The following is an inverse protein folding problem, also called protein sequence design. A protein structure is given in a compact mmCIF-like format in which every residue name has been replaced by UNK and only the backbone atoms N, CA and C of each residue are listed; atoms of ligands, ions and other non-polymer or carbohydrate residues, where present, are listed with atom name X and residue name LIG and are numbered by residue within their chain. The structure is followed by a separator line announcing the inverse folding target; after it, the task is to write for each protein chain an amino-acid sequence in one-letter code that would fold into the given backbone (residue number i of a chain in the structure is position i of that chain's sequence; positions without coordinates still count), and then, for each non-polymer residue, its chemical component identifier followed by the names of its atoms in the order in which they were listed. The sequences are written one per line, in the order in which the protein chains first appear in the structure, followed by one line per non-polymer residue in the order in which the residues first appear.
data_IF_379501840312
#
_entry.id   IF_379501840312
#
_cell.length_a   1.000
_cell.length_b   1.000
_cell.length_c   1.000
_cell.angle_alpha   90.00
_cell.angle_beta   90.00
_cell.angle_gamma   90.00
#
_symmetry.space_group_name_H-M   'P 1'
#
loop_
_entity.id
_entity.type
_entity.pdbx_description
1 polymer ?
#
# COMPACT_ATOMS: atom_id res chain seq x y z
N UNK A 1 6.46 28.39 -2.65
CA UNK A 1 7.19 28.46 -0.89
C UNK A 1 6.59 26.96 -0.46
N UNK A 2 6.80 26.17 -0.07
CA UNK A 2 6.74 24.99 0.54
C UNK A 2 7.05 25.78 2.22
N UNK A 3 5.93 26.20 2.73
CA UNK A 3 5.82 26.45 4.21
C UNK A 3 6.14 24.95 4.56
N UNK A 4 7.13 24.71 6.20
CA UNK A 4 7.56 23.80 6.37
C UNK A 4 6.22 23.02 7.01
N UNK A 5 5.75 21.45 6.60
CA UNK A 5 4.84 20.66 7.03
C UNK A 5 5.09 20.38 8.55
N UNK A 6 4.71 21.63 9.55
CA UNK A 6 4.81 21.32 10.49
C UNK A 6 3.70 20.40 10.88
N UNK A 7 4.14 19.27 11.69
CA UNK A 7 3.17 18.57 12.25
C UNK A 7 2.16 19.39 13.20
N UNK A 8 0.76 18.95 13.56
CA UNK A 8 -0.42 19.42 14.38
C UNK A 8 -0.09 18.58 15.29
N UNK A 9 -0.59 19.02 16.37
CA UNK A 9 -0.61 18.40 17.96
C UNK A 9 -2.26 17.54 17.71
N UNK A 10 -1.98 16.21 17.84
CA UNK A 10 -3.20 15.73 17.77
C UNK A 10 -4.53 16.48 19.43
N UNK A 11 -5.61 16.70 18.40
CA UNK A 11 -6.55 16.95 19.74
C UNK A 11 -7.67 15.81 19.11
N UNK A 12 -7.38 15.35 20.54
CA UNK A 12 -8.13 13.95 20.78
C UNK A 12 -10.04 14.32 20.33
N UNK A 13 -10.49 15.27 20.37
CA UNK A 13 -11.97 15.99 20.55
C UNK A 13 -12.33 15.84 19.19
N UNK A 14 -11.57 16.57 18.31
CA UNK A 14 -11.74 16.48 16.54
C UNK A 14 -11.64 14.99 15.97
N UNK A 15 -12.67 15.18 14.58
CA UNK A 15 -12.58 13.79 14.14
C UNK A 15 -11.30 13.83 13.05
N UNK A 16 -10.78 12.35 13.11
CA UNK A 16 -9.32 12.71 11.95
C UNK A 16 -9.75 12.29 10.70
N UNK A 17 -8.79 12.46 9.94
CA UNK A 17 -8.79 11.91 8.34
C UNK A 17 -7.65 11.18 8.13
N UNK A 18 -7.96 10.14 7.52
CA UNK A 18 -6.82 9.19 7.45
C UNK A 18 -6.74 9.15 5.82
N UNK A 19 -5.91 9.50 5.02
CA UNK A 19 -5.70 9.08 3.47
C UNK A 19 -4.81 8.48 3.25
N UNK A 20 -5.02 7.20 2.61
CA UNK A 20 -4.05 6.40 2.20
C UNK A 20 -3.70 6.17 1.02
N UNK A 21 -2.59 5.44 -0.06
CA UNK A 21 -2.32 5.24 -1.31
C UNK A 21 -1.64 4.16 -1.11
N UNK A 22 -1.63 3.15 -2.06
CA UNK A 22 -0.54 2.10 -2.40
C UNK A 22 -0.18 1.87 -4.09
N UNK A 23 1.31 2.07 -4.23
CA UNK A 23 1.70 1.71 -5.39
C UNK A 23 2.08 0.06 -5.74
N UNK A 24 3.14 -0.13 -6.29
CA UNK A 24 3.68 -1.34 -6.75
C UNK A 24 4.45 -1.65 -5.49
N UNK A 25 5.25 -0.98 -4.83
CA UNK A 25 6.41 -0.99 -4.62
C UNK A 25 5.85 -0.33 -3.08
N UNK A 26 5.53 0.35 -2.33
CA UNK A 26 5.00 0.91 -1.39
C UNK A 26 3.71 1.33 -1.27
N UNK A 27 3.29 1.63 0.36
CA UNK A 27 2.65 2.50 0.65
C UNK A 27 2.56 3.28 1.65
N UNK A 28 1.49 4.12 1.40
CA UNK A 28 1.84 5.62 1.96
C UNK A 28 0.50 6.06 2.38
N UNK A 29 0.30 6.73 3.66
CA UNK A 29 -0.69 7.55 4.78
C UNK A 29 -0.22 8.68 5.23
N UNK A 30 -1.48 9.11 5.28
CA UNK A 30 -1.19 10.91 6.00
C UNK A 30 -2.60 10.72 6.88
N UNK A 31 -2.34 11.10 8.20
CA UNK A 31 -3.28 11.42 9.10
C UNK A 31 -3.14 12.51 9.19
N UNK A 32 -4.75 13.29 9.44
CA UNK A 32 -5.00 14.98 9.27
C UNK A 32 -5.96 15.02 10.23
N UNK A 33 -6.49 16.42 11.05
CA UNK A 33 -7.38 17.06 11.45
C UNK A 33 -7.22 18.43 11.37
N UNK A 34 -8.48 19.32 10.65
CA UNK A 34 -8.54 20.58 10.02
C UNK A 34 -8.08 20.71 9.12
N UNK A 35 -7.88 19.91 8.09
CA UNK A 35 -6.76 20.10 7.02
C UNK A 35 -4.86 20.21 7.15
N UNK A 36 -4.68 20.01 8.18
CA UNK A 36 -3.63 19.88 8.81
C UNK A 36 -2.78 18.27 9.28
N UNK A 37 -1.49 17.74 8.92
CA UNK A 37 -1.08 16.62 8.94
C UNK A 37 -0.43 16.57 10.47
N UNK A 38 -0.90 15.29 11.05
CA UNK A 38 -0.60 15.05 12.55
C UNK A 38 0.34 14.08 11.98
N UNK A 39 0.44 13.37 11.60
CA UNK A 39 1.53 12.24 10.97
C UNK A 39 1.52 11.51 9.97
N UNK A 40 2.69 11.05 9.03
CA UNK A 40 2.66 10.61 8.02
C UNK A 40 3.02 9.13 7.85
N UNK A 41 2.93 8.44 6.81
CA UNK A 41 3.52 6.98 6.85
C UNK A 41 3.83 6.43 5.64
N UNK A 42 4.90 6.08 5.33
CA UNK A 42 5.62 5.13 4.33
C UNK A 42 6.06 3.87 4.56
N UNK A 43 5.41 2.63 3.95
CA UNK A 43 6.24 1.51 4.13
C UNK A 43 6.91 1.37 2.43
N UNK A 44 7.62 0.35 2.63
CA UNK A 44 7.88 -0.51 1.37
C UNK A 44 7.41 -1.95 1.52
N UNK A 45 6.51 -2.33 0.32
CA UNK A 45 5.98 -3.71 0.61
C UNK A 45 6.90 -4.44 0.41
N UNK A 46 6.42 -5.55 1.38
CA UNK A 46 7.40 -7.31 0.86
C UNK A 46 7.21 -7.74 -0.02
N UNK A 47 7.96 -8.66 -0.48
CA UNK A 47 7.91 -9.23 -2.09
C UNK A 47 6.97 -9.99 -2.15
N UNK A 48 6.17 -10.77 -1.07
CA UNK A 48 4.45 -11.72 -1.00
C UNK A 48 3.50 -10.17 -1.65
N UNK A 49 3.59 -9.24 -0.52
CA UNK A 49 2.77 -8.15 -0.74
C UNK A 49 2.73 -7.59 -2.39
N UNK A 50 4.19 -7.14 -2.30
CA UNK A 50 4.12 -7.03 -3.77
C UNK A 50 3.78 -7.73 -5.03
N UNK A 51 2.84 -8.99 -5.01
CA UNK A 51 2.51 -9.79 -5.54
C UNK A 51 0.76 -9.41 -5.52
N UNK A 52 0.29 -8.67 -4.71
CA UNK A 52 -1.48 -8.80 -4.46
C UNK A 52 -1.65 -8.37 -5.57
N UNK A 53 -2.78 -8.24 -5.55
CA UNK A 53 -4.26 -7.18 -6.90
C UNK A 53 -3.80 -5.58 -6.03
N UNK A 54 -3.80 -4.97 -7.09
CA UNK A 54 -4.29 -3.27 -6.87
C UNK A 54 -5.03 -3.55 -5.70
N UNK A 55 -5.98 -4.20 -5.49
CA UNK A 55 -7.15 -3.72 -4.79
C UNK A 55 -6.70 -4.18 -3.21
N UNK A 56 -6.13 -5.48 -3.30
CA UNK A 56 -5.38 -5.71 -2.23
C UNK A 56 -4.59 -4.94 -1.52
N UNK A 57 -3.59 -4.37 -2.25
CA UNK A 57 -2.59 -3.75 -2.26
C UNK A 57 -3.41 -2.14 -1.43
N UNK A 58 -4.00 -1.83 -2.13
CA UNK A 58 -5.08 -0.75 -1.39
C UNK A 58 -5.50 -1.18 0.06
N UNK A 59 -6.15 -1.92 0.15
CA UNK A 59 -6.72 -2.57 1.29
C UNK A 59 -6.02 -2.71 2.61
N UNK A 60 -4.43 -3.20 1.77
CA UNK A 60 -3.37 -3.43 3.08
C UNK A 60 -2.99 -1.63 3.58
N UNK A 61 -2.85 -0.82 2.67
CA UNK A 61 -2.62 0.76 2.41
C UNK A 61 -3.42 1.19 4.17
N UNK A 62 -4.98 1.00 4.15
CA UNK A 62 -6.18 0.90 4.88
C UNK A 62 -5.38 0.58 6.29
N UNK A 63 -5.75 -0.44 6.21
CA UNK A 63 -4.99 -1.72 7.83
C UNK A 63 -3.52 -1.61 8.22
N UNK A 64 -2.71 -1.06 6.94
CA UNK A 64 -1.67 -0.65 7.99
C UNK A 64 -1.65 0.44 8.69
N UNK A 65 -2.33 1.65 8.24
CA UNK A 65 -2.16 3.01 8.59
C UNK A 65 -3.30 2.82 9.95
N UNK A 66 -4.38 2.36 9.86
CA UNK A 66 -5.47 1.79 11.00
C UNK A 66 -5.06 1.23 11.86
N UNK A 67 -3.72 0.21 11.90
CA UNK A 67 -2.96 -0.87 12.61
C UNK A 67 -1.96 0.60 13.44
N UNK A 68 -0.99 0.99 12.96
CA UNK A 68 -0.49 2.00 12.94
C UNK A 68 -0.81 2.83 14.21
N UNK A 69 -1.99 3.67 13.51
CA UNK A 69 -2.33 4.89 14.23
C UNK A 69 -3.59 4.51 15.38
N UNK A 70 -3.61 2.77 15.61
CA UNK A 70 -4.96 2.53 16.74
C UNK A 70 -5.03 3.68 18.16
N UNK A 71 -4.03 4.50 18.52
CA UNK A 71 -3.58 5.00 19.51
C UNK A 71 -4.34 6.08 19.77
N UNK A 72 -4.78 6.98 17.80
CA UNK A 72 -5.49 8.12 17.46
C UNK A 72 -6.87 7.38 17.56
N UNK A 73 -6.83 6.51 16.65
CA UNK A 73 -8.07 6.56 15.95
C UNK A 73 -9.57 5.52 16.84
N UNK A 74 -9.07 4.88 17.53
CA UNK A 74 -9.44 3.50 18.51
C UNK A 74 -10.54 4.44 19.32
N UNK A 75 -11.94 4.15 19.57
CA UNK A 75 -13.09 4.95 20.08
C UNK A 75 -13.29 6.55 19.38
N UNK A 76 -12.93 6.72 18.36
CA UNK A 76 -13.36 7.70 17.82
C UNK A 76 -13.88 7.99 16.47
N UNK A 77 -14.70 8.67 16.09
CA UNK A 77 -14.74 8.66 14.60
C UNK A 77 -14.62 9.28 13.68
N UNK A 78 -14.17 9.12 12.42
CA UNK A 78 -13.34 9.24 11.81
C UNK A 78 -13.25 9.21 10.01
N UNK A 79 -12.71 9.75 9.36
CA UNK A 79 -13.11 9.15 7.57
C UNK A 79 -11.60 8.47 7.16
N UNK A 80 -11.68 7.44 5.92
CA UNK A 80 -10.98 7.18 5.48
C UNK A 80 -11.22 7.24 4.14
N UNK A 81 -9.90 8.00 3.23
CA UNK A 81 -9.47 8.77 2.16
C UNK A 81 -9.30 7.75 1.19
N UNK A 82 -9.71 7.05 0.16
CA UNK A 82 -8.85 6.25 -0.79
C UNK A 82 -9.14 6.39 -2.04
N UNK A 83 -8.63 5.94 -3.17
CA UNK A 83 -8.94 5.99 -4.11
C UNK A 83 -9.25 4.91 -5.13
N UNK A 84 -9.34 3.60 -3.85
CA UNK A 84 -9.86 2.52 -4.66
C UNK A 84 -11.95 2.04 -3.57
N UNK A 85 -12.90 2.03 -4.51
CA UNK A 85 -14.12 2.13 -3.61
C UNK A 85 -14.24 0.43 -3.53
N UNK A 86 -12.83 -0.34 -3.83
CA UNK A 86 -13.31 -2.03 -3.37
C UNK A 86 -13.19 -1.90 -2.23
N UNK A 87 -12.32 -1.14 -1.28
CA UNK A 87 -12.19 -1.11 0.43
C UNK A 87 -14.07 -1.21 0.59
N UNK A 88 -14.91 -0.14 0.20
CA UNK A 88 -16.14 -0.42 0.45
C UNK A 88 -16.56 -1.97 0.73
N UNK A 89 -16.58 -2.77 -0.45
CA UNK A 89 -16.77 -3.96 -1.07
C UNK A 89 -16.09 -4.75 0.07
N UNK A 90 -14.75 -4.72 0.58
CA UNK A 90 -14.54 -5.73 1.54
C UNK A 90 -15.16 -5.83 2.73
N UNK A 91 -15.61 -4.91 3.08
CA UNK A 91 -16.40 -4.65 4.32
C UNK A 91 -17.74 -5.51 4.34
N UNK A 92 -18.26 -5.92 3.56
CA UNK A 92 -19.55 -6.15 3.17
C UNK A 92 -19.48 -8.32 3.13
N UNK A 93 -18.11 -8.00 2.61
CA UNK A 93 -18.28 -9.68 1.67
C UNK A 93 -18.04 -10.60 3.09
N UNK A 94 -18.66 -12.22 3.37
CA UNK A 94 -18.73 -12.85 4.16
C UNK A 94 -16.92 -13.17 4.37
N UNK A 95 -16.85 -13.70 5.84
CA UNK A 95 -15.78 -14.05 6.28
C UNK A 95 -14.64 -15.06 5.98
N UNK A 96 -15.54 -15.57 4.38
CA UNK A 96 -14.57 -16.73 4.21
C UNK A 96 -13.44 -16.69 3.75
N UNK A 97 -12.75 -15.46 3.52
CA UNK A 97 -11.87 -15.11 3.13
C UNK A 97 -10.20 -15.13 3.88
N UNK A 98 -9.05 -15.91 3.28
CA UNK A 98 -7.63 -15.27 3.96
C UNK A 98 -7.93 -14.23 4.26
N UNK A 99 -8.13 -13.13 4.25
CA UNK A 99 -8.25 -12.00 4.49
C UNK A 99 -9.16 -11.46 5.68
N UNK A 100 -9.57 -12.21 6.86
CA UNK A 100 -10.86 -12.56 7.47
C UNK A 100 -9.67 -11.16 8.69
N UNK A 101 -8.54 -11.78 9.35
CA UNK A 101 -8.28 -10.49 9.85
C UNK A 101 -8.03 -9.76 9.86
N UNK A 102 -8.16 -9.19 8.51
CA UNK A 102 -8.10 -7.49 8.41
C UNK A 102 -9.40 -7.03 8.21
N UNK A 103 -10.81 -7.87 8.00
CA UNK A 103 -12.22 -7.84 8.61
C UNK A 103 -12.22 -7.50 9.97
N UNK A 104 -11.58 -8.53 10.64
CA UNK A 104 -11.28 -8.33 12.16
C UNK A 104 -11.04 -7.11 12.79
N UNK A 105 -9.76 -6.56 12.23
CA UNK A 105 -9.23 -5.20 12.68
C UNK A 105 -10.00 -3.98 12.35
N UNK A 106 -10.29 -3.79 11.06
CA UNK A 106 -11.32 -3.11 10.47
C UNK A 106 -12.46 -2.76 11.48
N UNK A 107 -13.38 -3.83 11.71
CA UNK A 107 -14.59 -3.89 12.61
C UNK A 107 -14.04 -3.24 13.97
N UNK A 108 -13.01 -2.96 14.78
CA UNK A 108 -12.72 -2.64 15.97
C UNK A 108 -12.75 -0.96 15.24
N UNK A 109 -12.85 -0.42 14.65
CA UNK A 109 -12.93 1.27 13.78
C UNK A 109 -14.26 1.23 13.72
N UNK A 110 -14.55 2.80 14.16
CA UNK A 110 -15.71 3.99 13.82
C UNK A 110 -15.51 3.94 12.61
N UNK A 111 -15.27 4.43 11.41
CA UNK A 111 -14.84 5.04 10.23
C UNK A 111 -15.64 5.07 9.25
N UNK A 112 -15.79 6.12 8.51
CA UNK A 112 -17.00 6.03 7.12
C UNK A 112 -15.82 5.93 6.04
N UNK A 113 -16.03 5.30 4.86
CA UNK A 113 -15.09 5.62 4.04
C UNK A 113 -15.48 6.42 2.81
N UNK A 114 -14.22 7.30 2.41
CA UNK A 114 -14.71 8.06 1.11
C UNK A 114 -13.92 8.05 -0.40
N UNK A 115 -14.42 7.85 -0.88
CA UNK A 115 -13.89 7.69 -2.47
C UNK A 115 -13.14 8.92 -2.77
N UNK A 116 -11.51 9.50 -2.90
CA UNK A 116 -10.91 10.44 -2.91
C UNK A 116 -10.28 10.19 -4.40
N UNK A 117 -10.50 11.27 -5.63
CA UNK A 117 -9.98 11.13 -6.97
C UNK A 117 -8.16 10.72 -6.65
N UNK A 118 -7.52 10.11 -6.96
CA UNK A 118 -5.56 10.05 -6.84
C UNK A 118 -5.22 11.48 -7.26
N UNK A 119 -5.99 11.79 -8.60
CA UNK A 119 -5.71 13.38 -8.70
C UNK A 119 -5.74 14.40 -7.83
N UNK A 120 -6.24 13.96 -6.62
CA UNK A 120 -6.24 14.77 -5.23
C UNK A 120 -5.32 14.63 -4.05
N UNK A 121 -5.36 13.42 -4.22
CA UNK A 121 -4.46 12.56 -3.23
C UNK A 121 -2.72 12.96 -3.18
N UNK A 122 -2.46 13.54 -3.35
CA UNK A 122 -0.92 14.36 -3.54
C UNK A 122 -0.23 13.53 -2.45
N UNK A 123 -0.52 13.79 -1.20
CA UNK A 123 0.37 13.21 -0.12
C UNK A 123 0.90 11.82 -0.16
N UNK A 124 -0.59 11.12 -0.23
CA UNK A 124 -0.38 10.07 0.27
C UNK A 124 0.05 9.33 -1.36
N UNK A 125 -0.20 9.69 -2.01
CA UNK A 125 0.56 9.57 -3.47
C UNK A 125 2.06 9.37 -3.79
N UNK A 126 2.60 10.60 -3.07
CA UNK A 126 4.03 10.72 -2.99
C UNK A 126 4.83 9.77 -2.08
N UNK A 127 3.77 9.81 -1.09
CA UNK A 127 4.41 8.96 0.12
C UNK A 127 4.63 7.13 -0.80
N UNK A 128 3.65 6.67 -1.03
CA UNK A 128 3.54 5.27 -2.05
C UNK A 128 4.71 5.30 -2.97
N UNK A 129 4.69 6.18 -4.12
CA UNK A 129 5.08 6.35 -5.20
C UNK A 129 7.12 6.56 -5.04
N UNK A 130 7.10 6.41 -4.23
CA UNK A 130 8.85 6.46 -3.80
C UNK A 130 9.70 5.99 -5.41
N UNK A 131 9.84 6.88 -6.19
CA UNK A 131 11.33 6.42 -7.57
C UNK A 131 12.75 6.07 -6.99
N UNK A 132 12.85 6.07 -6.30
CA UNK A 132 14.27 5.06 -5.07
C UNK A 132 13.47 3.72 -5.87
N UNK A 133 12.65 3.26 -5.00
CA UNK A 133 11.74 1.72 -5.06
C UNK A 133 11.50 1.49 -6.12
N UNK A 134 10.86 2.25 -7.26
CA UNK A 134 10.08 1.60 -8.75
C UNK A 134 11.83 1.43 -9.38
N UNK A 135 12.89 2.78 -9.69
CA UNK A 135 14.66 2.09 -10.17
C UNK A 135 14.62 1.16 -9.82
N UNK A 136 14.98 0.91 -8.55
CA UNK A 136 15.65 -0.66 -8.02
C UNK A 136 14.80 -2.44 -8.83
N UNK A 137 12.78 -1.80 -8.69
CA UNK A 137 12.34 -2.63 -9.24
C UNK A 137 12.99 -3.15 -10.70
N UNK A 138 12.87 -2.10 -11.62
CA UNK A 138 13.48 -2.28 -12.98
C UNK A 138 15.02 -2.98 -12.98
N UNK A 139 15.78 -2.88 -12.26
CA UNK A 139 17.07 -3.00 -12.25
C UNK A 139 16.93 -4.62 -11.45
N UNK A 140 16.28 -4.58 -10.88
CA UNK A 140 16.30 -6.90 -10.23
C UNK A 140 15.56 -7.47 -11.69
N UNK A 141 14.51 -6.74 -12.40
CA UNK A 141 13.74 -7.24 -13.59
C UNK A 141 15.01 -7.73 -14.75
N UNK A 142 15.59 -7.13 -14.98
CA UNK A 142 16.61 -6.44 -15.84
C UNK A 142 18.01 -7.63 -15.28
N UNK A 143 18.35 -7.83 -14.26
CA UNK A 143 19.26 -9.22 -13.92
C UNK A 143 18.47 -10.19 -13.83
N UNK A 144 17.10 -10.88 -13.74
CA UNK A 144 16.64 -11.96 -13.17
C UNK A 144 16.80 -12.62 -15.41
N UNK A 145 16.49 -11.62 -15.68
CA UNK A 145 16.11 -11.41 -17.26
C UNK A 145 17.40 -12.19 -18.21
N UNK A 146 18.59 -11.30 -17.78
CA UNK A 146 19.79 -11.56 -18.31
C UNK A 146 20.77 -13.21 -18.12
N UNK A 147 19.97 -12.94 -16.83
CA UNK A 147 21.33 -14.17 -16.37
C UNK A 147 20.15 -15.63 -16.41
N UNK A 148 18.69 -15.60 -16.62
CA UNK A 148 17.84 -16.97 -16.99
C UNK A 148 18.25 -17.26 -18.20
N UNK A 149 17.96 -16.08 -18.95
CA UNK A 149 18.00 -16.69 -20.75
C UNK A 149 19.98 -17.19 -20.88
N UNK A 150 21.36 -16.62 -19.88
CA UNK A 150 22.65 -16.52 -20.42
C UNK A 150 22.36 -18.04 -19.65
N UNK A 151 22.19 -18.45 -18.74
CA UNK A 151 22.15 -20.01 -18.23
C UNK A 151 21.66 -20.99 -19.13
N UNK A 152 19.88 -20.65 -19.66
CA UNK A 152 19.30 -21.52 -20.38
C UNK A 152 20.16 -21.65 -21.69
N UNK A 153 20.97 -20.73 -22.76
CA UNK A 153 20.96 -21.19 -23.70
C UNK A 153 22.85 -21.92 -23.10
N UNK A 154 23.64 -21.74 -22.38
CA UNK A 154 24.79 -22.11 -21.73
C UNK A 154 24.42 -23.91 -21.82
N UNK A 155 22.94 -24.21 -20.94
CA UNK A 155 22.90 -25.54 -20.81
C UNK A 155 22.28 -26.07 -22.10
N UNK A 156 21.85 -25.31 -23.15
CA UNK A 156 21.20 -26.60 -24.33
C UNK A 156 22.76 -26.13 -24.87
N UNK A 157 23.85 -25.63 -25.22
CA UNK A 157 24.76 -25.78 -26.02
C UNK A 157 25.89 -27.21 -25.30
N UNK A 158 25.48 -27.31 -23.95
CA UNK A 158 25.96 -28.35 -23.14
C UNK A 158 25.56 -29.95 -23.17
N UNK A 159 24.48 -29.89 -23.90
CA UNK A 159 23.70 -30.96 -23.51
C UNK A 159 24.22 -31.95 -25.03
N UNK A 160 24.60 -33.29 -24.67
CA UNK A 160 25.16 -33.92 -25.75
C UNK A 160 24.00 -34.20 -27.08
N UNK A 161 24.19 -33.96 -28.46
CA UNK A 161 23.04 -34.06 -29.29
C UNK A 161 23.08 -35.37 -29.42
N UNK A 162 21.94 -36.38 -29.06
CA UNK A 162 21.80 -37.93 -29.54
C UNK A 162 22.21 -37.79 -30.72
N UNK A 163 23.14 -38.63 -31.35
CA UNK A 163 23.56 -38.80 -32.52
C UNK A 163 22.52 -40.68 -32.56
N UNK A 164 20.84 -39.96 -33.16
CA UNK A 164 20.80 -41.04 -33.61
C UNK A 164 20.96 -41.75 -34.90
N UNK A 165 21.51 -42.89 -35.12
CA UNK A 165 21.81 -43.57 -36.42
C UNK A 165 20.51 -44.22 -36.82
#
# INVERSE_FOLDING_TARGET
MVTDPVLALPDMSKPFVVETDASDFALGGVLMQDGHPVAFESRKLKDVEQRYSLHEKELLAVVHCLRLWRHYLLGSRFVVKTDNTAVSYFMTQPKLTSRQAWQELLSEFHFVLEYRAGSSNHVADALSRRADLASLGSVAALSSSAVATSIEDRARELLPKDSAA
#
